data_IF_887866907060
#
_entry.id   IF_887866907060
#
_cell.length_a   1.000
_cell.length_b   1.000
_cell.length_c   1.000
_cell.angle_alpha   90.00
_cell.angle_beta   90.00
_cell.angle_gamma   90.00
#
_symmetry.space_group_name_H-M   'P 1'
#
loop_
_entity.id
_entity.type
_entity.pdbx_description
1 polymer ?
#
# COMPACT_ATOMS: atom_id res chain seq x y z
N UNK A 1 -11.06 5.20 15.87
CA UNK A 1 -10.17 5.73 15.57
C UNK A 1 -9.11 5.93 16.08
N UNK A 2 -7.48 5.90 15.68
CA UNK A 2 -6.62 5.89 16.69
C UNK A 2 -6.58 6.92 17.95
N UNK A 3 -7.06 8.47 17.46
CA UNK A 3 -6.97 9.48 18.79
C UNK A 3 -8.49 9.13 19.58
N UNK A 4 -9.43 8.31 19.53
CA UNK A 4 -10.79 7.74 19.94
C UNK A 4 -11.65 8.99 19.26
N UNK A 5 -11.08 9.98 19.10
CA UNK A 5 -12.71 11.54 18.31
C UNK A 5 -13.66 10.54 17.34
N UNK A 6 -13.46 9.83 16.67
CA UNK A 6 -14.03 9.20 15.61
C UNK A 6 -14.45 7.71 15.90
N UNK A 7 -15.64 7.02 16.45
CA UNK A 7 -15.56 5.45 16.16
C UNK A 7 -15.44 4.86 15.69
N UNK A 8 -15.36 5.44 13.92
CA UNK A 8 -15.01 4.45 13.15
C UNK A 8 -14.55 5.11 11.68
N UNK A 9 -14.13 5.11 10.86
CA UNK A 9 -13.57 5.68 9.88
C UNK A 9 -12.94 4.85 8.60
N UNK A 10 -12.89 5.68 7.55
CA UNK A 10 -12.17 4.53 6.44
C UNK A 10 -11.05 4.50 6.42
N UNK A 11 -10.00 3.72 6.04
CA UNK A 11 -8.16 4.24 6.08
C UNK A 11 -7.89 3.35 5.29
N UNK A 12 -6.46 3.72 4.44
CA UNK A 12 -5.79 2.63 4.19
C UNK A 12 -5.21 1.42 4.93
N UNK A 13 -5.46 0.46 4.45
CA UNK A 13 -5.04 -0.70 5.26
C UNK A 13 -3.61 -0.87 5.49
N UNK A 14 -2.99 0.14 4.97
CA UNK A 14 -1.62 -0.23 5.41
C UNK A 14 -0.88 0.84 6.73
N UNK A 15 -2.20 1.48 6.85
CA UNK A 15 -2.00 2.32 7.95
C UNK A 15 -2.00 1.52 9.57
N UNK A 16 -3.00 0.38 9.12
CA UNK A 16 -3.53 -0.48 10.73
C UNK A 16 -2.71 -1.94 10.74
N UNK A 17 -2.23 -2.21 9.29
CA UNK A 17 -1.74 -3.91 9.15
C UNK A 17 -0.17 -3.37 9.97
N UNK A 18 -0.17 -4.31 10.93
CA UNK A 18 1.52 -4.44 11.59
C UNK A 18 2.28 -5.12 10.55
N UNK A 19 3.89 -5.61 10.95
CA UNK A 19 4.86 -5.56 10.19
C UNK A 19 4.75 -7.29 10.06
N UNK A 20 3.81 -8.21 11.24
CA UNK A 20 3.61 -9.08 10.97
C UNK A 20 2.19 -9.53 10.74
N UNK A 21 1.41 -8.66 10.44
CA UNK A 21 0.08 -8.74 8.85
C UNK A 21 -0.83 -8.61 10.13
N UNK A 22 -0.73 -8.07 11.33
CA UNK A 22 -2.13 -8.35 12.56
C UNK A 22 -2.19 -6.56 12.22
N UNK A 23 -3.56 -6.55 12.83
CA UNK A 23 -4.78 -5.35 13.15
C UNK A 23 -4.89 -5.13 14.29
N UNK A 24 -4.70 -4.33 14.63
CA UNK A 24 -5.02 -3.54 16.33
C UNK A 24 -6.50 -3.13 16.45
N UNK A 25 -7.12 -4.11 16.85
CA UNK A 25 -8.78 -3.79 17.60
C UNK A 25 -9.48 -4.20 16.07
N UNK A 26 -10.91 -3.67 15.63
CA UNK A 26 -11.48 -4.02 14.88
C UNK A 26 -11.57 -3.95 13.56
N UNK A 27 -11.44 -4.40 12.11
CA UNK A 27 -11.76 -3.74 11.18
C UNK A 27 -12.50 -4.54 9.94
N UNK A 28 -12.99 -4.16 8.82
CA UNK A 28 -13.42 -4.65 7.76
C UNK A 28 -12.89 -4.63 6.52
N UNK A 29 -13.15 -5.46 5.78
CA UNK A 29 -11.96 -5.04 4.25
C UNK A 29 -12.94 -5.22 2.95
N UNK A 30 -13.34 -4.32 2.84
CA UNK A 30 -14.55 -3.94 1.81
C UNK A 30 -14.40 -4.47 0.94
N UNK A 31 -15.38 -4.83 0.13
CA UNK A 31 -15.41 -5.64 -0.51
C UNK A 31 -14.87 -5.13 -2.13
N UNK A 32 -14.48 -5.40 -3.10
CA UNK A 32 -13.46 -4.78 -4.39
C UNK A 32 -14.70 -4.45 -5.18
N UNK A 33 -16.06 -5.00 -5.26
CA UNK A 33 -17.03 -4.80 -6.01
C UNK A 33 -17.96 -2.97 -5.67
N UNK A 34 -17.72 -2.55 -4.72
CA UNK A 34 -18.29 -1.86 -4.06
C UNK A 34 -17.33 -0.33 -4.04
N UNK A 35 -16.23 -0.49 -4.53
CA UNK A 35 -15.56 0.67 -4.72
C UNK A 35 -14.16 0.53 -6.34
N UNK A 36 -14.16 1.57 -7.20
CA UNK A 36 -13.24 2.09 -7.91
C UNK A 36 -11.78 1.21 -7.59
N UNK A 37 -10.81 0.37 -7.96
CA UNK A 37 -9.63 -0.11 -7.36
C UNK A 37 -8.58 1.52 -7.58
N UNK A 38 -8.08 1.71 -6.04
CA UNK A 38 -7.25 2.41 -5.82
C UNK A 38 -5.49 2.39 -6.14
N UNK A 39 -5.54 2.98 -7.44
CA UNK A 39 -4.35 2.47 -8.27
C UNK A 39 -3.05 3.65 -7.75
N UNK A 40 -2.12 3.05 -7.34
CA UNK A 40 -0.97 4.00 -6.95
C UNK A 40 -0.17 4.10 -8.29
N UNK A 41 0.43 5.59 -8.18
CA UNK A 41 1.00 5.11 -9.73
C UNK A 41 2.16 6.45 -9.01
N UNK A 42 3.68 6.03 -9.56
CA UNK A 42 4.88 6.84 -9.55
C UNK A 42 5.56 7.20 -10.90
N UNK A 43 6.04 8.53 -10.90
CA UNK A 43 6.67 9.13 -11.78
C UNK A 43 7.85 9.69 -11.18
N UNK A 44 9.11 10.09 -12.18
CA UNK A 44 9.97 10.59 -11.97
C UNK A 44 9.83 12.18 -12.38
N UNK A 45 10.11 12.96 -11.52
CA UNK A 45 10.09 14.41 -11.71
C UNK A 45 11.43 15.16 -12.43
N UNK A 46 12.28 14.38 -11.68
CA UNK A 46 14.12 14.59 -12.68
C UNK A 46 14.54 13.66 -12.82
N UNK A 47 15.23 13.17 -13.77
CA UNK A 47 16.01 12.09 -14.35
C UNK A 47 17.03 12.19 -13.68
N UNK A 48 17.58 10.91 -13.40
CA UNK A 48 18.98 10.97 -12.96
C UNK A 48 19.57 9.12 -12.75
N UNK A 49 20.66 8.58 -12.71
CA UNK A 49 20.55 7.34 -12.43
C UNK A 49 20.21 7.15 -11.28
N UNK A 50 20.36 7.24 -10.02
CA UNK A 50 20.06 7.08 -8.82
C UNK A 50 18.42 6.85 -9.25
N UNK A 51 17.49 7.95 -9.37
CA UNK A 51 16.14 7.62 -9.10
C UNK A 51 15.78 6.33 -10.23
N UNK A 52 16.83 6.37 -11.55
CA UNK A 52 16.34 5.12 -12.25
C UNK A 52 16.67 3.75 -11.29
N UNK A 53 17.65 3.31 -10.83
CA UNK A 53 18.45 2.86 -10.04
C UNK A 53 17.03 1.99 -8.44
N UNK A 54 16.53 3.87 -8.55
CA UNK A 54 15.81 3.37 -6.81
C UNK A 54 14.40 3.07 -8.12
N UNK A 55 13.96 3.34 -8.82
CA UNK A 55 12.91 2.97 -9.75
C UNK A 55 12.84 1.22 -10.01
N UNK A 56 14.50 1.09 -10.39
CA UNK A 56 14.45 -0.68 -10.67
C UNK A 56 14.17 -1.26 -9.54
N UNK A 57 14.50 -0.52 -8.07
CA UNK A 57 14.86 -1.46 -7.02
C UNK A 57 12.87 -1.53 -6.62
N UNK A 58 12.28 -0.59 -6.83
CA UNK A 58 10.80 -0.83 -6.70
C UNK A 58 9.98 -1.69 -7.07
N UNK A 59 10.23 -1.56 -8.33
CA UNK A 59 9.75 -2.54 -9.27
C UNK A 59 10.04 -4.23 -8.88
N UNK A 60 11.54 -4.31 -8.56
CA UNK A 60 12.02 -5.36 -8.19
C UNK A 60 11.25 -6.52 -6.97
N UNK A 61 12.05 -7.75 -6.90
CA UNK A 61 10.82 -8.58 -5.82
C UNK A 61 10.99 -8.25 -4.71
N UNK A 62 12.03 -7.66 -4.21
CA UNK A 62 12.24 -7.00 -2.53
C UNK A 62 11.34 -5.73 -2.18
N UNK A 63 11.17 -4.96 -2.78
CA UNK A 63 9.72 -3.57 -2.59
C UNK A 63 8.74 -4.81 -3.51
N UNK A 64 8.43 -5.38 -3.85
CA UNK A 64 7.59 -5.84 -4.19
C UNK A 64 6.45 -7.17 -3.03
N UNK A 65 8.39 -7.48 -2.21
CA UNK A 65 7.55 -8.60 -0.90
C UNK A 65 7.38 -7.20 0.30
N UNK A 66 7.82 -6.34 0.40
CA UNK A 66 7.48 -5.12 1.25
C UNK A 66 5.95 -4.42 1.26
N UNK A 67 5.86 -4.11 -0.25
CA UNK A 67 4.47 -3.68 -0.79
C UNK A 67 3.45 -4.75 -0.12
N UNK A 68 3.68 -5.96 -0.55
CA UNK A 68 2.35 -6.69 -0.45
C UNK A 68 2.31 -7.06 1.08
N UNK A 69 3.28 -7.24 2.23
CA UNK A 69 3.67 -7.24 3.33
C UNK A 69 2.38 -6.33 4.04
N UNK A 70 2.82 -5.15 3.51
CA UNK A 70 1.98 -3.77 3.80
C UNK A 70 0.03 -3.64 3.04
N UNK A 71 -0.18 -4.99 2.77
CA UNK A 71 -1.92 -4.71 1.97
C UNK A 71 -2.10 -4.34 0.58
N UNK A 72 -0.76 -3.71 0.26
CA UNK A 72 -0.99 -3.53 -1.45
C UNK A 72 -1.05 -4.64 -2.53
N UNK A 73 -1.12 -4.40 -3.88
CA UNK A 73 -1.08 -5.31 -4.54
C UNK A 73 -0.13 -4.81 -5.55
N UNK A 74 0.44 -5.52 -5.82
CA UNK A 74 1.33 -5.10 -7.55
C UNK A 74 0.32 -5.52 -8.72
N UNK A 75 0.74 -4.10 -9.45
CA UNK A 75 -0.15 -5.16 -10.94
C UNK A 75 0.30 -6.36 -11.35
N UNK A 76 -0.17 -7.74 -12.13
CA UNK A 76 0.22 -8.64 -13.04
C UNK A 76 1.31 -8.23 -13.83
N UNK A 77 2.21 -8.58 -13.93
CA UNK A 77 2.98 -8.75 -15.01
C UNK A 77 2.17 -7.78 -16.33
N UNK A 78 2.46 -7.02 -16.92
CA UNK A 78 2.35 -7.22 -18.48
C UNK A 78 3.19 -7.63 -19.55
#
# INVERSE_FOLDING_TARGET
MASGNAPVGFVALSQVIGPDGGVSGSHWVVPESLYEPIRQQAVIVKDGSAVRDFIDFVHGPEAGAIIERYGYRRPAAE
#
